data_IF_175746121616
#
_entry.id   IF_175746121616
#
_cell.length_a   1.000
_cell.length_b   1.000
_cell.length_c   1.000
_cell.angle_alpha   90.00
_cell.angle_beta   90.00
_cell.angle_gamma   90.00
#
_symmetry.space_group_name_H-M   'P 1'
#
loop_
_entity.id
_entity.type
_entity.pdbx_description
1 polymer ?
#
# COMPACT_ATOMS: atom_id res chain seq x y z
N UNK A 1 -42.09 -7.40 43.66
CA UNK A 1 -43.28 -7.95 43.23
C UNK A 1 -44.01 -6.69 42.08
N UNK A 2 -44.25 -7.13 40.90
CA UNK A 2 -45.79 -6.83 39.71
C UNK A 2 -45.15 -5.18 39.54
N UNK A 3 -45.61 -5.31 38.18
CA UNK A 3 -45.67 -5.85 36.72
C UNK A 3 -45.98 -4.73 35.47
N UNK A 4 -45.55 -5.33 33.98
CA UNK A 4 -45.91 -5.20 33.43
C UNK A 4 -46.31 -3.82 32.74
N UNK A 5 -45.65 -3.92 31.40
CA UNK A 5 -46.19 -3.84 29.87
C UNK A 5 -47.27 -3.17 29.73
N UNK A 6 -48.11 -2.58 28.52
CA UNK A 6 -47.46 -2.23 26.98
C UNK A 6 -48.42 -1.47 26.31
N UNK A 7 -48.50 -1.20 25.04
CA UNK A 7 -49.02 -0.61 23.76
C UNK A 7 -49.45 -0.12 23.26
N UNK A 8 -49.17 1.06 21.93
CA UNK A 8 -49.24 1.37 20.75
C UNK A 8 -50.58 2.43 20.67
N UNK A 9 -50.57 2.97 19.48
CA UNK A 9 -51.50 3.80 18.83
C UNK A 9 -50.94 5.07 18.34
N UNK A 10 -50.84 4.70 16.72
CA UNK A 10 -50.51 5.71 15.58
C UNK A 10 -52.01 6.74 15.17
N UNK A 11 -51.99 7.50 14.43
CA UNK A 11 -51.33 8.86 14.01
C UNK A 11 -52.67 10.44 13.51
N UNK A 12 -52.14 10.72 13.33
CA UNK A 12 -52.98 12.14 12.86
C UNK A 12 -51.91 13.13 11.71
N UNK A 13 -52.55 13.18 10.29
CA UNK A 13 -52.92 13.60 9.24
C UNK A 13 -53.37 15.14 9.81
N UNK A 14 -52.15 15.94 8.48
CA UNK A 14 -53.73 16.89 8.27
C UNK A 14 -52.67 18.01 7.09
N UNK A 15 -53.76 18.06 5.90
CA UNK A 15 -53.44 18.12 4.56
C UNK A 15 -53.18 19.75 4.73
N UNK A 16 -53.26 20.42 3.24
CA UNK A 16 -53.82 21.46 1.96
C UNK A 16 -52.46 22.36 1.83
N UNK A 17 -51.98 22.85 1.04
CA UNK A 17 -52.44 22.53 -1.08
C UNK A 17 -52.88 24.28 -0.95
N UNK A 18 -52.30 24.46 -2.16
CA UNK A 18 -52.80 25.67 -3.06
C UNK A 18 -51.97 26.82 -3.00
N UNK A 19 -51.65 26.65 -4.60
CA UNK A 19 -51.52 28.16 -5.65
C UNK A 19 -51.32 29.71 -5.22
N UNK A 20 -50.44 30.13 -6.28
CA UNK A 20 -50.64 31.40 -6.96
C UNK A 20 -49.82 31.96 -7.89
N UNK A 21 -50.34 31.58 -9.12
CA UNK A 21 -49.44 31.96 -10.06
C UNK A 21 -49.31 33.94 -10.26
N UNK A 22 -48.47 34.30 -10.85
CA UNK A 22 -48.70 35.15 -11.70
C UNK A 22 -47.67 35.23 -12.89
N UNK A 23 -48.35 35.51 -14.05
CA UNK A 23 -47.37 36.27 -15.60
C UNK A 23 -47.47 37.78 -15.71
N UNK A 24 -45.87 38.13 -16.27
CA UNK A 24 -46.56 39.09 -17.49
C UNK A 24 -45.51 39.37 -17.94
N UNK A 25 -44.71 39.73 -19.34
CA UNK A 25 -45.99 39.79 -20.51
C UNK A 25 -45.17 40.54 -21.86
N UNK A 26 -45.49 39.62 -22.92
CA UNK A 26 -44.91 41.08 -24.66
C UNK A 26 -44.34 41.17 -24.68
N UNK A 27 -43.98 41.44 -26.18
CA UNK A 27 -44.26 41.45 -27.24
C UNK A 27 -43.60 41.15 -28.52
N UNK A 28 -44.12 40.51 -29.79
CA UNK A 28 -43.79 40.18 -31.13
C UNK A 28 -42.86 40.91 -32.03
N UNK A 29 -42.84 39.95 -32.85
CA UNK A 29 -42.06 40.63 -34.56
C UNK A 29 -42.04 39.63 -35.68
N UNK A 30 -42.89 39.14 -36.68
CA UNK A 30 -42.87 38.11 -37.44
C UNK A 30 -42.23 39.12 -38.80
N UNK A 31 -41.63 38.15 -39.43
CA UNK A 31 -41.54 37.52 -40.84
C UNK A 31 -40.78 36.65 -41.30
N UNK A 32 -41.11 36.20 -42.42
CA UNK A 32 -40.02 34.86 -43.17
C UNK A 32 -39.11 35.88 -44.25
N UNK A 33 -38.28 34.92 -44.96
CA UNK A 33 -37.90 34.23 -45.89
C UNK A 33 -36.30 34.14 -46.23
N UNK A 34 -36.18 33.25 -47.09
CA UNK A 34 -35.28 32.91 -47.55
C UNK A 34 -33.84 33.40 -48.39
N UNK A 35 -32.90 32.60 -48.54
CA UNK A 35 -31.44 32.74 -49.12
C UNK A 35 -30.63 33.52 -48.88
N UNK A 36 -29.36 32.72 -48.94
CA UNK A 36 -28.18 32.65 -49.31
C UNK A 36 -26.72 33.16 -49.20
N UNK A 37 -25.40 31.91 -48.79
CA UNK A 37 -24.54 32.22 -48.78
C UNK A 37 -23.43 32.97 -47.94
N UNK A 38 -22.72 32.12 -46.94
CA UNK A 38 -21.48 32.80 -47.26
C UNK A 38 -20.58 34.10 -46.91
N UNK A 39 -20.19 33.51 -45.11
CA UNK A 39 -19.43 34.98 -44.88
C UNK A 39 -18.75 33.99 -43.19
N UNK A 40 -17.51 34.33 -43.60
CA UNK A 40 -16.14 33.90 -42.54
C UNK A 40 -16.64 33.58 -41.30
N UNK A 41 -16.41 32.46 -40.33
CA UNK A 41 -16.07 32.65 -38.98
C UNK A 41 -14.84 31.87 -38.74
N UNK A 42 -13.44 33.25 -38.63
CA UNK A 42 -12.50 32.92 -38.15
C UNK A 42 -12.57 32.98 -36.46
N UNK A 43 -12.87 31.66 -36.02
CA UNK A 43 -13.06 31.27 -34.68
C UNK A 43 -11.64 30.99 -33.90
N UNK A 44 -10.59 31.44 -34.32
CA UNK A 44 -9.24 31.13 -33.14
C UNK A 44 -10.47 30.99 -31.57
N UNK A 45 -10.90 30.12 -30.93
CA UNK A 45 -10.82 29.42 -29.81
C UNK A 45 -10.15 29.24 -28.88
N UNK A 46 -8.76 30.09 -28.54
CA UNK A 46 -7.57 30.07 -27.42
C UNK A 46 -8.46 28.87 -26.13
N UNK A 47 -8.12 27.62 -26.26
CA UNK A 47 -8.69 26.90 -25.30
C UNK A 47 -7.61 27.05 -24.27
N UNK A 48 -8.06 26.78 -23.03
CA UNK A 48 -7.54 27.44 -21.66
C UNK A 48 -6.19 26.94 -21.90
N UNK A 49 -5.32 27.20 -21.90
CA UNK A 49 -3.98 25.90 -21.08
C UNK A 49 -4.06 25.44 -19.89
N UNK A 50 -4.20 24.99 -20.11
CA UNK A 50 -4.74 24.08 -18.19
C UNK A 50 -3.46 24.47 -17.94
N UNK A 51 -3.22 24.94 -16.29
CA UNK A 51 -2.03 25.48 -15.52
C UNK A 51 -1.56 23.76 -15.58
N UNK A 52 -0.06 23.71 -16.39
CA UNK A 52 0.54 22.53 -15.86
C UNK A 52 1.22 23.02 -14.49
N UNK A 53 0.68 22.79 -13.47
CA UNK A 53 1.11 22.39 -11.85
C UNK A 53 2.75 21.70 -11.91
N UNK A 54 3.09 22.67 -12.07
CA UNK A 54 5.04 21.72 -11.86
C UNK A 54 4.77 20.75 -10.96
N UNK A 55 5.23 19.72 -10.99
CA UNK A 55 5.23 18.59 -10.45
C UNK A 55 6.28 18.73 -9.58
N UNK A 56 6.21 18.96 -7.72
CA UNK A 56 7.21 18.72 -7.24
C UNK A 56 8.42 18.13 -6.60
N UNK A 57 8.10 16.96 -7.15
CA UNK A 57 8.91 15.23 -7.19
C UNK A 57 9.91 15.64 -7.82
N UNK A 58 11.05 15.00 -7.51
CA UNK A 58 12.49 14.39 -8.47
C UNK A 58 11.88 13.31 -9.33
N UNK A 59 12.43 14.59 -10.78
CA UNK A 59 12.31 13.46 -11.69
C UNK A 59 13.07 12.13 -11.69
N UNK A 60 12.44 10.92 -12.18
CA UNK A 60 13.26 9.86 -12.56
C UNK A 60 14.11 9.73 -13.38
N UNK A 61 15.86 9.66 -12.59
CA UNK A 61 16.90 9.29 -13.61
C UNK A 61 16.76 7.92 -14.30
N UNK A 62 16.19 7.72 -15.63
CA UNK A 62 15.90 6.26 -16.08
C UNK A 62 17.29 5.42 -16.19
N UNK A 63 18.59 6.51 -16.60
CA UNK A 63 19.91 5.70 -16.26
C UNK A 63 20.23 4.85 -15.40
N UNK A 64 20.46 5.69 -14.33
CA UNK A 64 20.23 5.82 -12.88
C UNK A 64 19.35 4.07 -12.48
N UNK A 65 18.09 4.58 -12.51
CA UNK A 65 17.39 3.23 -12.57
C UNK A 65 17.77 1.70 -13.27
N UNK A 66 17.97 2.09 -14.23
CA UNK A 66 18.79 0.52 -15.12
C UNK A 66 19.78 -0.19 -14.40
N UNK A 67 20.58 0.93 -14.07
CA UNK A 67 22.05 0.73 -13.39
C UNK A 67 21.67 -0.13 -12.02
N UNK A 68 20.73 0.17 -11.32
CA UNK A 68 20.52 0.06 -10.10
C UNK A 68 19.39 -1.53 -9.80
N UNK A 69 18.15 -1.26 -10.89
CA UNK A 69 17.72 -2.74 -10.98
C UNK A 69 18.61 -4.18 -11.47
N UNK A 70 20.20 -3.48 -12.43
CA UNK A 70 20.64 -4.82 -12.51
C UNK A 70 21.61 -5.01 -11.22
N UNK A 71 22.22 -3.81 -10.64
CA UNK A 71 22.61 -4.12 -9.18
C UNK A 71 21.92 -4.99 -8.84
N UNK A 72 20.56 -4.72 -8.29
CA UNK A 72 19.70 -5.93 -7.64
C UNK A 72 19.26 -7.06 -8.01
N UNK A 73 19.71 -6.82 -9.21
CA UNK A 73 19.55 -8.78 -10.20
C UNK A 73 20.50 -9.30 -9.23
N UNK A 74 21.61 -8.77 -9.05
CA UNK A 74 23.02 -9.75 -8.46
C UNK A 74 23.29 -10.54 -8.88
N UNK A 75 23.53 -10.44 -10.17
CA UNK A 75 24.52 -11.13 -11.41
C UNK A 75 23.71 -12.67 -11.51
N UNK A 76 22.10 -12.05 -11.50
CA UNK A 76 21.56 -13.42 -12.25
C UNK A 76 21.39 -13.31 -13.41
N UNK A 77 21.71 -14.79 -14.02
CA UNK A 77 21.89 -15.52 -15.40
C UNK A 77 20.71 -15.68 -16.14
N UNK A 78 19.50 -16.01 -15.21
CA UNK A 78 18.68 -16.89 -15.51
C UNK A 78 17.74 -15.89 -16.50
N UNK A 79 18.17 -14.53 -16.81
CA UNK A 79 17.00 -13.56 -16.98
C UNK A 79 15.40 -13.54 -16.31
N UNK A 80 15.39 -14.38 -15.24
CA UNK A 80 14.64 -13.71 -14.25
C UNK A 80 14.38 -12.69 -14.03
N UNK A 81 15.48 -12.15 -13.28
CA UNK A 81 16.20 -10.04 -12.98
C UNK A 81 17.15 -10.07 -13.37
N UNK A 82 16.82 -8.47 -13.75
CA UNK A 82 15.78 -7.80 -13.29
C UNK A 82 14.42 -7.78 -14.37
N UNK A 83 13.39 -7.73 -13.55
CA UNK A 83 12.61 -8.23 -14.59
C UNK A 83 12.02 -7.63 -15.99
N UNK A 84 11.97 -8.22 -17.09
CA UNK A 84 11.90 -7.17 -18.14
C UNK A 84 10.34 -6.76 -18.21
N UNK A 85 10.16 -5.51 -18.72
CA UNK A 85 9.49 -4.56 -19.49
C UNK A 85 9.09 -4.35 -18.11
N UNK A 86 9.83 -3.75 -17.25
CA UNK A 86 9.31 -3.44 -15.75
C UNK A 86 9.00 -2.14 -15.93
N UNK A 87 7.46 -0.84 -15.96
CA UNK A 87 7.40 0.79 -16.17
C UNK A 87 8.56 1.05 -15.57
N UNK A 88 9.16 2.04 -15.84
CA UNK A 88 9.74 3.41 -15.57
C UNK A 88 8.69 4.00 -14.94
N UNK A 89 9.26 4.06 -13.41
CA UNK A 89 8.37 4.91 -11.85
C UNK A 89 7.77 6.19 -12.74
N UNK A 90 6.58 6.96 -12.03
CA UNK A 90 6.96 8.21 -12.28
C UNK A 90 7.72 9.40 -11.08
N UNK A 91 7.48 10.30 -11.38
CA UNK A 91 8.49 11.01 -10.15
C UNK A 91 7.98 11.08 -8.97
N UNK A 92 9.29 11.08 -8.02
CA UNK A 92 9.27 10.32 -6.18
C UNK A 92 9.48 9.54 -6.18
N UNK A 93 9.81 8.56 -7.25
CA UNK A 93 10.16 7.11 -6.90
C UNK A 93 11.02 6.59 -5.65
N UNK A 94 10.94 5.72 -5.00
CA UNK A 94 11.62 6.00 -3.89
C UNK A 94 12.42 4.94 -4.25
N UNK A 95 12.42 3.56 -5.17
CA UNK A 95 12.72 2.02 -5.25
C UNK A 95 13.35 2.05 -6.77
N UNK A 96 14.61 1.81 -7.19
CA UNK A 96 15.93 1.09 -6.21
C UNK A 96 16.95 2.16 -5.78
N UNK A 97 16.50 3.40 -5.80
CA UNK A 97 17.28 4.62 -5.43
C UNK A 97 17.67 4.66 -3.94
N UNK A 98 16.95 3.99 -2.94
CA UNK A 98 16.70 3.60 -1.67
C UNK A 98 16.17 2.66 -1.60
N UNK A 99 17.40 2.20 -0.38
CA UNK A 99 17.23 0.63 0.79
C UNK A 99 15.79 0.70 1.87
N UNK A 100 14.62 0.39 1.99
CA UNK A 100 13.62 0.89 2.89
C UNK A 100 13.79 0.12 4.05
N UNK A 101 14.49 0.86 5.43
CA UNK A 101 14.27 -0.55 6.62
C UNK A 101 13.14 0.09 7.84
N UNK A 102 12.45 -1.04 7.77
CA UNK A 102 11.14 -0.72 8.04
C UNK A 102 10.99 -1.64 9.26
N UNK A 103 10.71 -0.64 10.72
CA UNK A 103 9.99 -1.32 11.69
C UNK A 103 8.11 -1.81 11.77
N UNK A 104 8.23 -2.99 11.58
CA UNK A 104 7.22 -3.14 11.78
C UNK A 104 5.83 -3.35 12.89
N UNK A 105 4.78 -3.25 13.39
CA UNK A 105 4.07 -3.86 14.31
C UNK A 105 2.92 -2.51 14.20
N UNK A 106 2.09 -2.90 15.13
CA UNK A 106 0.85 -1.97 16.08
C UNK A 106 1.32 -1.81 17.15
N UNK A 107 0.55 -0.54 17.56
CA UNK A 107 0.71 0.56 18.80
C UNK A 107 0.25 0.10 19.84
N UNK A 108 -0.82 -0.65 19.97
CA UNK A 108 -1.56 -1.69 21.08
C UNK A 108 -0.88 -2.61 21.68
N UNK A 109 -0.06 -3.32 20.90
CA UNK A 109 0.70 -4.51 20.98
C UNK A 109 2.21 -4.78 21.16
N UNK A 110 2.98 -5.22 22.42
CA UNK A 110 4.24 -4.86 22.41
C UNK A 110 4.73 -6.17 21.79
N UNK A 111 3.63 -6.92 21.62
CA UNK A 111 3.81 -8.54 20.83
C UNK A 111 3.77 -8.94 19.13
N UNK A 112 3.42 -7.62 18.77
CA UNK A 112 3.35 -7.72 17.18
C UNK A 112 4.46 -6.51 16.21
N UNK A 113 5.17 -6.38 17.00
CA UNK A 113 6.24 -5.93 16.27
C UNK A 113 7.53 -5.23 17.09
N UNK A 114 8.65 -4.94 16.64
CA UNK A 114 9.68 -3.75 16.70
C UNK A 114 8.79 -2.64 16.98
N UNK A 115 8.24 -2.01 15.99
CA UNK A 115 7.39 -0.52 16.22
C UNK A 115 6.41 -0.36 17.40
N UNK A 116 5.98 -1.41 18.15
CA UNK A 116 4.65 -1.18 19.33
C UNK A 116 5.68 -1.67 20.65
N UNK A 117 6.78 -2.60 20.36
CA UNK A 117 7.38 -3.09 21.78
C UNK A 117 8.17 -1.99 22.53
N UNK A 118 9.00 -0.83 21.71
CA UNK A 118 9.88 0.39 22.30
C UNK A 118 8.83 1.71 22.67
N UNK A 119 9.26 2.12 23.55
CA UNK A 119 8.93 3.47 23.39
C UNK A 119 9.76 4.64 22.24
N UNK A 120 8.82 5.75 21.74
CA UNK A 120 9.46 5.93 20.16
C UNK A 120 10.41 6.68 19.98
N UNK A 121 11.28 7.50 21.24
CA UNK A 121 12.53 7.50 20.87
C UNK A 121 13.68 6.17 21.52
N UNK A 122 13.33 5.37 21.95
CA UNK A 122 14.01 3.78 22.41
C UNK A 122 14.05 3.46 20.63
N UNK A 123 12.86 3.43 20.05
CA UNK A 123 12.27 2.77 18.78
C UNK A 123 13.16 3.49 17.88
N UNK A 124 13.45 4.75 17.80
CA UNK A 124 14.33 5.33 16.68
C UNK A 124 15.62 5.17 16.73
N UNK A 125 16.04 5.23 18.45
CA UNK A 125 17.50 5.19 18.24
C UNK A 125 17.50 3.39 17.66
N UNK A 126 17.16 2.69 17.68
CA UNK A 126 17.11 1.11 17.75
C UNK A 126 16.91 0.98 15.59
N UNK A 127 15.94 1.71 15.15
CA UNK A 127 15.89 1.38 14.14
C UNK A 127 16.72 2.65 13.35
N UNK A 128 17.62 3.63 13.71
CA UNK A 128 18.74 4.30 13.04
C UNK A 128 19.61 3.74 13.15
N UNK A 129 20.11 2.03 14.22
CA UNK A 129 21.37 1.65 14.36
C UNK A 129 20.99 0.99 13.27
N UNK A 130 19.92 -0.24 12.96
CA UNK A 130 19.86 -0.50 11.76
C UNK A 130 20.00 0.13 10.40
N UNK A 131 19.58 0.81 10.14
CA UNK A 131 19.64 2.12 9.21
C UNK A 131 21.17 1.91 8.53
N UNK A 132 21.93 2.32 10.15
CA UNK A 132 23.08 2.73 10.01
C UNK A 132 24.33 1.37 9.50
N UNK A 133 23.82 -0.06 9.60
CA UNK A 133 23.92 -1.04 9.50
C UNK A 133 23.89 -1.23 8.38
N UNK A 134 22.86 -1.13 7.83
CA UNK A 134 22.87 -1.21 6.12
C UNK A 134 23.37 -0.27 5.13
N UNK A 135 23.86 1.09 5.85
CA UNK A 135 24.17 1.68 4.88
C UNK A 135 26.09 1.59 5.00
N UNK A 136 26.56 0.28 5.94
CA UNK A 136 27.68 0.38 6.15
C UNK A 136 28.19 -0.74 4.96
N UNK A 137 27.08 -1.83 5.33
CA UNK A 137 26.99 -3.18 4.17
C UNK A 137 26.95 -3.47 2.79
N UNK A 138 26.21 -1.97 2.24
CA UNK A 138 25.86 -1.47 1.24
C UNK A 138 26.28 -0.06 0.43
N UNK A 139 27.57 -0.12 0.03
CA UNK A 139 27.62 1.77 -0.21
C UNK A 139 27.04 2.00 -1.66
N UNK A 140 25.97 1.33 -2.44
CA UNK A 140 25.77 0.95 -3.83
C UNK A 140 24.54 2.38 -4.10
N UNK A 141 23.50 1.75 -2.75
CA UNK A 141 22.15 2.06 -2.06
C UNK A 141 21.98 2.19 -0.90
N UNK A 142 21.84 3.72 -1.07
CA UNK A 142 21.93 4.31 0.39
C UNK A 142 20.32 3.73 1.01
N UNK A 143 20.19 3.32 2.68
CA UNK A 143 19.31 2.98 3.49
C UNK A 143 18.61 3.66 4.52
N UNK A 144 17.03 3.92 3.93
CA UNK A 144 16.23 4.76 4.69
C UNK A 144 15.26 4.43 5.47
N UNK A 145 14.85 4.83 6.75
CA UNK A 145 14.20 4.20 7.80
C UNK A 145 12.09 3.97 7.25
N UNK A 146 11.82 3.24 7.54
CA UNK A 146 10.12 3.49 7.17
C UNK A 146 9.64 2.66 8.71
N UNK A 147 8.26 3.05 9.38
CA UNK A 147 7.34 2.27 9.74
C UNK A 147 6.40 1.91 9.32
N UNK A 148 6.25 0.10 9.52
CA UNK A 148 5.05 -0.38 8.67
C UNK A 148 4.06 -0.70 10.00
N UNK A 149 3.04 -0.11 10.34
CA UNK A 149 2.06 0.10 10.75
C UNK A 149 0.67 -0.52 10.54
N UNK A 150 0.85 -1.79 11.35
CA UNK A 150 -0.90 -2.45 11.28
C UNK A 150 -2.12 -1.88 11.68
N UNK A 151 -2.61 -1.35 10.48
CA UNK A 151 -3.66 -0.32 10.16
C UNK A 151 -5.22 -1.58 10.25
N UNK A 152 -5.23 -2.63 9.93
CA UNK A 152 -6.06 -3.67 10.27
C UNK A 152 -5.46 -5.33 10.79
N UNK A 153 -5.49 -5.91 11.90
CA UNK A 153 -5.36 -6.74 12.29
C UNK A 153 -6.34 -7.89 12.00
N UNK A 154 -6.12 -8.83 11.72
CA UNK A 154 -7.12 -10.23 11.54
C UNK A 154 -7.33 -10.51 13.14
N UNK A 155 -8.86 -11.17 13.21
CA UNK A 155 -9.32 -11.20 14.55
C UNK A 155 -9.25 -13.11 15.02
N UNK A 156 -8.89 -13.52 15.86
CA UNK A 156 -9.99 -14.69 16.25
C UNK A 156 -10.83 -14.61 16.58
N UNK A 157 -12.02 -13.50 17.36
CA UNK A 157 -13.07 -13.09 17.14
C UNK A 157 -13.89 -12.41 16.33
N UNK A 158 -14.99 -13.01 16.36
CA UNK A 158 -16.17 -12.17 15.57
C UNK A 158 -16.18 -10.40 15.73
N UNK A 159 -16.00 -9.63 15.16
CA UNK A 159 -16.09 -8.28 15.15
C UNK A 159 -17.00 -7.76 14.21
N UNK A 160 -17.31 -6.38 14.18
CA UNK A 160 -18.37 -6.21 13.33
C UNK A 160 -18.68 -6.71 11.72
N UNK A 161 -19.82 -6.99 11.42
CA UNK A 161 -20.29 -8.07 10.03
C UNK A 161 -19.50 -9.18 10.17
N UNK A 162 -19.60 -10.22 11.31
CA UNK A 162 -18.78 -11.09 11.17
C UNK A 162 -17.13 -11.18 10.22
N UNK A 163 -16.62 -10.29 10.24
CA UNK A 163 -15.21 -9.84 9.39
C UNK A 163 -13.82 -10.53 9.68
N UNK A 164 -13.90 -10.54 11.67
CA UNK A 164 -13.01 -11.12 12.11
C UNK A 164 -11.88 -10.34 11.54
N UNK A 165 -12.26 -9.35 11.96
CA UNK A 165 -10.83 -7.94 11.67
C UNK A 165 -11.26 -6.81 12.78
N UNK A 166 -10.04 -6.85 13.82
CA UNK A 166 -10.45 -5.54 14.59
C UNK A 166 -9.27 -4.48 13.83
N UNK A 167 -10.11 -3.06 13.40
CA UNK A 167 -9.65 -1.78 12.54
C UNK A 167 -8.78 -1.12 14.07
N UNK A 168 -7.45 -0.28 13.19
CA UNK A 168 -7.27 0.77 14.25
C UNK A 168 -8.53 1.60 14.37
N UNK A 169 -8.33 2.96 15.51
CA UNK A 169 -8.64 3.85 15.25
C UNK A 169 -8.04 5.02 14.86
N UNK A 170 -8.37 6.41 14.08
CA UNK A 170 -7.79 7.21 13.47
C UNK A 170 -6.68 7.41 14.46
N UNK A 171 -7.24 7.68 15.38
CA UNK A 171 -6.36 8.52 16.87
C UNK A 171 -4.62 7.38 16.47
N UNK A 172 -4.77 6.19 16.26
CA UNK A 172 -3.60 5.49 16.21
C UNK A 172 -3.01 5.72 15.21
N UNK A 173 -3.40 5.73 13.33
CA UNK A 173 -3.08 6.07 12.77
C UNK A 173 -2.08 7.09 12.71
N UNK A 174 -2.78 8.32 13.07
CA UNK A 174 -2.49 9.67 13.54
C UNK A 174 -0.95 9.12 14.70
N UNK A 175 -1.07 8.97 15.81
CA UNK A 175 0.06 8.41 16.36
C UNK A 175 1.28 7.39 15.64
N UNK A 176 0.99 6.90 14.91
CA UNK A 176 2.17 6.27 13.85
C UNK A 176 2.92 7.43 12.68
N UNK A 177 1.55 8.39 11.96
CA UNK A 177 2.62 9.35 11.57
C UNK A 177 3.50 10.16 12.15
N UNK A 178 2.41 10.52 13.43
CA UNK A 178 3.56 11.30 14.29
C UNK A 178 4.76 10.67 14.34
N UNK A 179 4.76 9.58 15.14
CA UNK A 179 6.15 9.11 15.18
C UNK A 179 7.25 8.81 13.86
N UNK A 180 6.29 8.77 12.81
CA UNK A 180 7.57 9.25 11.71
C UNK A 180 7.45 10.20 11.49
N UNK A 181 6.95 11.04 11.74
CA UNK A 181 7.56 12.64 11.52
C UNK A 181 8.76 13.31 12.36
N UNK A 182 8.92 12.29 13.27
CA UNK A 182 10.34 12.60 14.10
C UNK A 182 11.71 12.56 13.47
N UNK A 183 11.56 11.53 12.68
CA UNK A 183 12.75 11.16 11.88
C UNK A 183 12.36 11.63 10.09
N UNK A 184 11.43 12.09 10.24
CA UNK A 184 10.86 12.28 8.55
C UNK A 184 10.63 10.93 7.54
N UNK A 185 10.11 9.41 8.06
CA UNK A 185 10.56 8.53 7.93
C UNK A 185 9.13 8.54 7.08
N UNK A 186 9.45 7.68 5.85
CA UNK A 186 8.23 7.14 5.24
C UNK A 186 7.54 5.74 6.23
N UNK A 187 5.61 5.77 5.75
CA UNK A 187 5.13 4.93 6.41
C UNK A 187 4.33 3.99 6.01
N UNK A 188 3.72 2.81 5.89
CA UNK A 188 3.10 1.68 5.15
C UNK A 188 2.00 1.69 6.27
N UNK A 189 0.98 1.48 5.86
CA UNK A 189 -0.61 1.10 6.74
C UNK A 189 -0.83 -0.59 5.96
N UNK A 190 -0.47 -0.92 7.05
CA UNK A 190 -0.57 -3.05 6.83
C UNK A 190 -2.33 -3.31 7.15
N UNK A 191 -2.84 -4.20 5.96
CA UNK A 191 -3.87 -4.20 6.06
C UNK A 191 -4.24 -5.63 5.83
N UNK A 192 -4.50 -6.64 7.14
CA UNK A 192 -4.81 -7.98 7.02
C UNK A 192 -6.35 -7.81 7.11
N UNK A 193 -7.20 -8.51 6.12
CA UNK A 193 -8.50 -8.31 5.73
C UNK A 193 -9.45 -9.22 6.48
N UNK A 194 -9.16 -10.26 7.18
CA UNK A 194 -9.82 -11.38 7.69
C UNK A 194 -11.05 -12.00 6.59
N UNK A 195 -12.33 -11.70 6.90
CA UNK A 195 -13.45 -12.48 6.17
C UNK A 195 -13.76 -11.20 5.56
N UNK A 196 -13.23 -10.08 5.63
CA UNK A 196 -13.32 -8.66 4.57
C UNK A 196 -12.82 -9.04 3.45
N UNK A 197 -12.17 -7.81 2.66
CA UNK A 197 -11.49 -7.86 1.20
C UNK A 197 -11.30 -6.63 0.74
N UNK A 198 -10.09 -6.33 0.18
CA UNK A 198 -9.53 -4.84 -0.48
C UNK A 198 -10.36 -3.95 -0.45
N UNK A 199 -11.56 -4.08 -1.37
CA UNK A 199 -12.56 -3.42 -1.21
C UNK A 199 -13.40 -2.50 -0.69
N UNK A 200 -13.21 -3.06 0.28
CA UNK A 200 -13.83 -2.58 1.84
C UNK A 200 -13.34 -1.80 2.29
N UNK A 201 -11.77 -2.85 2.79
CA UNK A 201 -10.89 -2.03 3.68
C UNK A 201 -9.64 -0.77 3.00
N UNK A 202 -9.83 -0.98 1.59
CA UNK A 202 -8.51 0.36 1.38
C UNK A 202 -9.21 1.79 1.21
N UNK A 203 -10.88 1.78 0.94
CA UNK A 203 -11.21 3.29 1.20
C UNK A 203 -11.55 3.81 2.74
N UNK A 204 -11.32 3.11 3.35
CA UNK A 204 -11.48 3.87 4.91
C UNK A 204 -10.02 3.91 4.78
N UNK A 205 -8.72 3.98 4.29
CA UNK A 205 -7.23 4.44 4.55
C UNK A 205 -7.22 5.44 3.37
N UNK A 206 -7.88 6.09 2.78
CA UNK A 206 -7.81 6.72 1.29
C UNK A 206 -7.17 8.34 1.84
N UNK A 207 -7.75 8.77 3.02
CA UNK A 207 -7.63 9.95 3.97
C UNK A 207 -5.81 10.14 3.97
N UNK A 208 -5.28 9.08 4.13
CA UNK A 208 -4.15 8.74 4.83
C UNK A 208 -2.99 8.10 3.21
N UNK A 209 -3.75 7.42 2.49
CA UNK A 209 -2.97 6.70 1.07
C UNK A 209 -2.60 8.07 0.22
N UNK A 210 -3.41 9.21 0.77
CA UNK A 210 -3.51 10.34 -0.34
C UNK A 210 -2.22 11.25 0.56
N UNK A 211 -1.84 11.11 1.54
CA UNK A 211 -0.53 12.02 1.97
C UNK A 211 0.91 10.89 1.20
N UNK A 212 1.82 12.13 0.50
CA UNK A 212 3.33 11.97 0.12
C UNK A 212 3.76 10.53 0.54
N UNK A 213 4.34 10.33 1.78
CA UNK A 213 4.65 9.77 2.24
C UNK A 213 4.46 8.30 2.91
N UNK A 214 3.05 8.38 2.98
CA UNK A 214 1.97 7.07 3.29
C UNK A 214 2.17 6.19 2.00
N UNK A 215 2.53 4.50 2.15
CA UNK A 215 2.25 3.60 1.27
C UNK A 215 1.84 2.21 1.85
N UNK A 216 1.17 1.64 1.19
CA UNK A 216 0.75 0.33 1.47
C UNK A 216 1.21 -1.17 1.66
N UNK A 217 0.87 -1.63 2.78
CA UNK A 217 1.02 -2.96 2.82
C UNK A 217 -0.05 -3.97 2.48
N UNK A 218 0.07 -5.18 2.35
CA UNK A 218 -1.46 -6.23 1.78
C UNK A 218 -0.58 -7.68 2.64
N UNK A 219 -1.87 -8.15 3.25
CA UNK A 219 -1.21 -9.34 3.72
C UNK A 219 -1.92 -10.56 3.22
N UNK A 220 -1.54 -11.40 2.75
CA UNK A 220 -2.35 -12.27 1.92
C UNK A 220 -2.67 -13.96 2.84
N UNK A 221 -2.02 -13.84 3.99
CA UNK A 221 -1.82 -14.47 5.03
C UNK A 221 -3.59 -14.63 5.54
N UNK A 222 -3.86 -13.35 5.64
CA UNK A 222 -5.11 -13.14 6.51
C UNK A 222 -6.32 -12.63 5.26
N UNK A 223 -6.08 -13.25 4.35
CA UNK A 223 -7.30 -13.38 3.91
C UNK A 223 -8.04 -14.63 3.03
N UNK A 224 -8.67 -13.99 3.98
CA UNK A 224 -9.87 -15.24 4.55
C UNK A 224 -11.15 -16.19 3.64
N UNK A 225 -10.36 -16.59 2.39
CA UNK A 225 -11.26 -16.52 0.94
C UNK A 225 -12.60 -18.00 1.15
N UNK A 226 -11.85 -18.86 1.65
CA UNK A 226 -12.21 -19.79 2.11
C UNK A 226 -13.15 -20.03 3.20
N UNK A 227 -14.04 -18.84 3.51
CA UNK A 227 -14.19 -18.80 5.36
C UNK A 227 -13.63 -19.23 6.65
N UNK A 228 -12.48 -19.67 6.26
CA UNK A 228 -11.60 -20.40 7.65
C UNK A 228 -11.03 -19.17 8.10
N UNK A 229 -11.72 -19.39 9.71
CA UNK A 229 -11.22 -18.12 10.62
C UNK A 229 -9.56 -17.61 10.34
N UNK A 230 -9.16 -16.79 10.83
CA UNK A 230 -7.61 -16.24 10.72
C UNK A 230 -7.07 -17.43 11.75
N UNK A 231 -5.80 -17.39 11.17
CA UNK A 231 -4.83 -18.38 11.87
C UNK A 231 -5.01 -19.47 12.12
N UNK A 232 -6.08 -19.97 11.40
CA UNK A 232 -6.13 -21.83 11.31
C UNK A 232 -6.08 -21.93 9.77
N UNK A 233 -6.21 -21.48 8.46
CA UNK A 233 -5.17 -21.87 7.98
C UNK A 233 -4.52 -20.46 7.21
N UNK A 234 -3.47 -20.68 6.46
CA UNK A 234 -3.01 -19.36 5.51
C UNK A 234 -4.15 -19.21 4.72
N UNK A 235 -4.15 -17.45 4.20
CA UNK A 235 -4.94 -16.85 3.52
C UNK A 235 -4.76 -16.55 2.00
N UNK A 236 -4.88 -16.41 1.15
CA UNK A 236 -4.52 -16.21 -0.23
C UNK A 236 -5.10 -14.73 -1.17
N UNK A 237 -4.30 -13.89 -2.15
CA UNK A 237 -4.50 -13.08 -2.74
C UNK A 237 -4.36 -13.75 -4.25
N UNK A 238 -5.48 -13.76 -5.21
CA UNK A 238 -5.06 -13.78 -6.27
C UNK A 238 -4.02 -12.09 -6.55
N UNK A 239 -3.88 -12.70 -8.18
CA UNK A 239 -3.39 -11.33 -8.84
C UNK A 239 -4.31 -10.17 -9.31
N UNK A 240 -6.29 -10.51 -9.17
CA UNK A 240 -7.03 -10.08 -9.49
C UNK A 240 -6.98 -9.12 -8.00
N UNK A 241 -6.62 -9.53 -6.46
CA UNK A 241 -6.56 -8.42 -5.71
C UNK A 241 -5.79 -7.76 -5.46
N UNK A 242 -4.78 -8.21 -6.27
CA UNK A 242 -3.07 -7.23 -5.94
C UNK A 242 -3.12 -6.26 -7.09
N UNK A 243 -3.80 -6.52 -7.82
CA UNK A 243 -4.11 -5.43 -9.47
C UNK A 243 -5.59 -4.44 -8.80
N UNK A 244 -6.54 -5.05 -8.10
CA UNK A 244 -7.30 -3.92 -7.25
C UNK A 244 -6.51 -2.89 -6.24
N UNK A 245 -5.77 -3.40 -5.43
CA UNK A 245 -5.06 -2.71 -4.42
C UNK A 245 -3.94 -2.00 -5.44
N UNK A 246 -3.21 -1.98 -6.57
CA UNK A 246 -2.43 -0.93 -7.14
C UNK A 246 -3.64 -0.26 -8.19
N UNK A 247 -4.34 -0.79 -8.70
CA UNK A 247 -5.32 0.07 -9.33
C UNK A 247 -5.64 1.11 -8.26
N UNK A 248 -6.11 0.89 -7.59
CA UNK A 248 -6.66 1.64 -6.26
C UNK A 248 -5.58 2.79 -5.99
N UNK A 249 -4.13 2.36 -5.52
CA UNK A 249 -3.41 3.36 -5.57
C UNK A 249 -2.88 4.61 -6.71
N UNK A 250 -2.93 3.45 -7.90
CA UNK A 250 -2.63 4.24 -8.82
C UNK A 250 -3.99 5.45 -9.23
N UNK A 251 -5.19 5.19 -8.63
CA UNK A 251 -6.27 6.13 -9.00
C UNK A 251 -5.78 7.71 -8.14
N UNK A 252 -5.41 7.29 -6.58
CA UNK A 252 -4.95 8.36 -5.85
C UNK A 252 -4.02 9.09 -6.40
N UNK A 253 -2.58 8.28 -6.60
CA UNK A 253 -1.30 8.87 -6.94
C UNK A 253 -1.89 10.05 -8.36
N UNK A 254 -2.66 9.81 -9.72
CA UNK A 254 -3.21 10.54 -10.45
C UNK A 254 -4.07 11.39 -10.06
N UNK A 255 -5.02 11.60 -9.15
CA UNK A 255 -6.23 12.47 -8.89
C UNK A 255 -5.56 13.64 -7.72
N UNK A 256 -4.28 13.06 -7.35
CA UNK A 256 -3.83 14.30 -6.41
C UNK A 256 -2.38 14.25 -6.94
N UNK A 257 -2.17 13.90 -8.04
CA UNK A 257 -0.43 14.86 -8.31
C UNK A 257 0.24 13.82 -6.92
N UNK A 258 0.52 12.55 -6.80
CA UNK A 258 1.29 12.36 -5.65
C UNK A 258 2.39 11.72 -6.56
N UNK A 259 3.71 11.71 -5.30
CA UNK A 259 4.72 10.66 -5.94
C UNK A 259 4.19 9.14 -6.00
N UNK A 260 5.11 8.63 -6.68
CA UNK A 260 4.98 6.95 -7.18
C UNK A 260 4.93 6.36 -5.73
N UNK A 261 3.90 5.48 -5.51
CA UNK A 261 3.50 4.48 -4.25
C UNK A 261 4.56 3.33 -4.35
N UNK A 262 4.48 2.90 -2.79
CA UNK A 262 5.01 1.83 -3.04
C UNK A 262 3.69 0.62 -2.30
N UNK A 263 3.93 -0.51 -2.84
CA UNK A 263 3.13 -1.81 -2.59
C UNK A 263 3.94 -2.85 -1.89
N UNK A 264 3.34 -3.47 -1.05
CA UNK A 264 4.33 -4.28 0.02
C UNK A 264 3.20 -5.53 -0.08
N UNK A 265 3.45 -6.50 -0.68
CA UNK A 265 2.61 -7.77 -0.86
C UNK A 265 3.51 -9.07 -0.07
N UNK A 266 2.82 -8.92 1.29
CA UNK A 266 3.61 -10.45 2.12
C UNK A 266 3.52 -11.83 1.67
N UNK A 267 4.78 -12.83 1.55
CA UNK A 267 4.76 -14.12 1.10
C UNK A 267 5.70 -14.85 2.07
N UNK A 268 4.90 -16.12 2.62
CA UNK A 268 6.02 -17.25 2.47
C UNK A 268 5.90 -18.58 2.08
N UNK A 269 4.56 -18.45 1.97
CA UNK A 269 4.04 -20.07 0.99
C UNK A 269 3.85 -19.25 -0.25
N UNK A 270 3.90 -20.47 -1.43
CA UNK A 270 3.58 -20.51 -2.65
C UNK A 270 2.09 -20.01 -3.00
N UNK A 271 1.23 -20.50 -1.93
CA UNK A 271 -0.57 -20.21 -2.40
C UNK A 271 -0.94 -19.03 -2.03
N UNK A 272 -0.19 -18.39 -0.98
CA UNK A 272 -0.23 -17.17 -0.40
C UNK A 272 -0.63 -16.09 -1.92
N UNK A 273 -0.22 -15.79 -2.83
CA UNK A 273 -0.68 -15.39 -4.21
C UNK A 273 -0.02 -16.26 -5.13
N UNK A 274 -1.53 -16.57 -5.91
CA UNK A 274 -1.76 -17.04 -7.08
C UNK A 274 -1.61 -16.38 -8.34
N UNK A 275 -1.43 -16.91 -9.14
CA UNK A 275 -1.49 -16.24 -10.40
C UNK A 275 -0.53 -14.66 -10.93
N UNK A 276 0.50 -15.25 -10.09
CA UNK A 276 1.47 -13.73 -10.10
C UNK A 276 1.57 -13.25 -11.51
N UNK A 277 2.39 -13.78 -12.24
CA UNK A 277 2.41 -13.78 -13.70
C UNK A 277 1.26 -13.02 -14.43
N UNK A 278 -0.17 -12.65 -13.59
CA UNK A 278 -1.44 -11.82 -14.28
C UNK A 278 -1.42 -10.32 -13.23
N UNK A 279 -0.01 -10.11 -12.87
CA UNK A 279 0.05 -9.09 -11.86
C UNK A 279 0.59 -7.69 -12.94
N UNK A 280 -0.23 -6.61 -12.55
CA UNK A 280 0.09 -5.80 -13.65
C UNK A 280 0.36 -4.73 -13.01
N UNK A 281 1.67 -4.31 -13.75
CA UNK A 281 2.68 -2.86 -13.12
C UNK A 281 1.94 -1.95 -13.72
N UNK A 282 1.99 -0.57 -13.03
CA UNK A 282 1.94 0.55 -13.31
C UNK A 282 2.94 1.48 -12.90
N UNK A 283 3.56 2.54 -13.85
CA UNK A 283 4.34 3.45 -12.92
C UNK A 283 3.80 4.76 -11.59
N UNK A 284 3.00 4.50 -11.64
CA UNK A 284 2.70 5.04 -10.18
C UNK A 284 2.98 4.23 -9.18
N UNK A 285 3.02 3.12 -9.18
CA UNK A 285 2.79 2.05 -7.87
C UNK A 285 4.37 1.09 -8.36
N UNK A 286 5.10 0.98 -7.49
CA UNK A 286 6.56 0.08 -7.21
C UNK A 286 5.88 -1.09 -6.22
N UNK A 287 6.26 -2.55 -6.98
CA UNK A 287 5.70 -3.55 -6.00
C UNK A 287 6.64 -4.38 -5.71
N UNK A 288 7.00 -4.75 -4.18
CA UNK A 288 7.64 -5.53 -3.41
C UNK A 288 6.91 -6.88 -3.04
N UNK A 289 7.71 -7.99 -3.62
CA UNK A 289 6.87 -8.94 -3.17
C UNK A 289 7.41 -9.23 -1.71
N UNK A 290 7.27 -9.28 -0.85
CA UNK A 290 8.48 -9.61 0.66
C UNK A 290 8.54 -10.89 1.30
N UNK A 291 9.57 -11.56 1.51
CA UNK A 291 9.27 -12.53 2.33
C UNK A 291 9.19 -12.33 3.78
N UNK A 292 7.93 -12.69 4.43
CA UNK A 292 7.46 -12.45 5.91
C UNK A 292 8.04 -14.25 5.91
N UNK A 293 8.46 -15.05 5.90
CA UNK A 293 8.75 -15.83 6.58
C UNK A 293 9.37 -15.95 7.96
N UNK A 294 9.14 -16.49 9.17
CA UNK A 294 10.34 -17.19 9.98
C UNK A 294 11.05 -18.38 10.29
N UNK A 295 12.12 -18.10 10.84
CA UNK A 295 12.77 -19.25 11.13
C UNK A 295 14.31 -19.35 10.80
N UNK A 296 15.26 -20.54 10.87
CA UNK A 296 16.70 -20.25 10.73
C UNK A 296 17.12 -19.72 9.57
N UNK A 297 18.56 -19.40 8.72
CA UNK A 297 19.27 -18.70 8.07
C UNK A 297 18.74 -19.75 6.48
N UNK A 298 19.04 -20.66 6.56
CA UNK A 298 18.76 -21.73 5.53
C UNK A 298 17.44 -21.65 5.14
N UNK A 299 16.49 -22.03 6.03
CA UNK A 299 14.97 -22.35 5.73
C UNK A 299 14.70 -20.89 4.97
N UNK A 300 14.90 -19.64 5.39
CA UNK A 300 14.68 -18.22 5.67
C UNK A 300 15.06 -18.37 3.56
N UNK A 301 16.69 -18.29 3.48
CA UNK A 301 17.31 -19.01 2.24
C UNK A 301 16.68 -19.71 1.13
N UNK A 302 15.19 -20.43 1.54
CA UNK A 302 15.04 -21.78 0.91
C UNK A 302 13.79 -21.06 0.31
N UNK A 303 12.61 -20.28 1.33
CA UNK A 303 11.80 -20.01 1.09
C UNK A 303 11.72 -18.48 0.24
N UNK A 304 12.56 -17.70 0.38
CA UNK A 304 13.08 -16.85 -0.19
C UNK A 304 13.44 -17.56 -2.00
N UNK A 305 14.17 -18.69 -1.98
CA UNK A 305 14.43 -18.94 -3.45
C UNK A 305 13.28 -19.41 -4.30
N UNK A 306 12.36 -20.12 -3.71
CA UNK A 306 11.41 -20.75 -3.98
C UNK A 306 9.95 -20.16 -4.35
N UNK A 307 10.01 -18.94 -3.82
CA UNK A 307 8.17 -18.28 -3.89
C UNK A 307 9.24 -16.57 -3.89
N UNK A 308 10.73 -16.28 -3.72
CA UNK A 308 10.85 -14.72 -3.88
C UNK A 308 11.41 -14.91 -5.46
N UNK A 309 12.16 -16.01 -5.48
CA UNK A 309 13.49 -15.30 -7.56
C UNK A 309 12.87 -15.88 -8.27
N UNK A 310 12.11 -17.45 -8.05
CA UNK A 310 11.06 -17.94 -8.93
C UNK A 310 9.57 -17.57 -9.65
N UNK A 311 8.90 -16.46 -8.93
CA UNK A 311 8.30 -15.71 -9.05
C UNK A 311 8.20 -14.44 -9.50
N UNK A 312 9.14 -13.74 -10.19
CA UNK A 312 9.72 -12.53 -10.36
C UNK A 312 8.15 -11.70 -10.66
N UNK A 313 8.29 -10.53 -10.05
CA UNK A 313 7.31 -9.19 -10.39
C UNK A 313 7.68 -8.32 -10.38
N UNK A 314 8.91 -7.38 -9.68
CA UNK A 314 9.37 -6.21 -9.20
C UNK A 314 10.33 -5.77 -8.94
N UNK A 315 10.07 -5.40 -7.57
CA UNK A 315 10.94 -5.59 -6.17
C UNK A 315 10.80 -7.09 -5.39
N UNK A 316 11.52 -6.99 -4.23
CA UNK A 316 12.15 -8.22 -3.27
C UNK A 316 12.62 -7.61 -2.08
N UNK A 317 11.78 -8.18 -0.93
CA UNK A 317 12.25 -7.85 -0.04
C UNK A 317 12.11 -8.85 1.04
N UNK A 318 12.61 -8.80 2.65
CA UNK A 318 12.60 -9.58 3.53
C UNK A 318 12.50 -9.11 4.63
N UNK A 319 11.97 -9.85 5.68
CA UNK A 319 11.91 -9.88 7.32
C UNK A 319 12.55 -10.70 7.74
N UNK A 320 13.15 -9.95 8.84
CA UNK A 320 13.81 -10.40 10.05
C UNK A 320 12.64 -10.38 11.54
N UNK A 321 13.00 -11.50 11.98
CA UNK A 321 12.08 -11.56 13.31
C UNK A 321 13.07 -11.70 14.32
N UNK A 322 13.52 -10.66 15.46
CA UNK A 322 14.36 -10.33 16.90
C UNK A 322 14.43 -11.18 17.17
N UNK A 323 13.08 -12.66 17.51
CA UNK A 323 12.75 -13.18 18.22
C UNK A 323 12.50 -14.65 17.72
N UNK A 324 11.62 -14.82 16.91
CA UNK A 324 11.24 -15.94 15.81
C UNK A 324 12.43 -17.00 15.07
N UNK A 325 13.42 -16.14 14.65
CA UNK A 325 14.67 -16.65 14.03
C UNK A 325 15.39 -17.23 14.29
N UNK A 326 15.67 -16.90 16.24
CA UNK A 326 16.30 -17.65 16.92
C UNK A 326 15.72 -18.67 17.57
N UNK A 327 14.41 -19.40 17.32
CA UNK A 327 13.93 -20.52 17.87
C UNK A 327 14.81 -21.82 17.60
N UNK A 328 15.71 -22.10 16.35
CA UNK A 328 15.99 -23.03 15.84
C UNK A 328 17.27 -22.60 15.44
N UNK A 329 18.27 -23.72 15.97
CA UNK A 329 20.12 -23.25 15.61
C UNK A 329 19.86 -23.20 13.95
N UNK A 330 20.87 -22.09 13.60
CA UNK A 330 22.18 -21.39 14.51
C UNK A 330 21.82 -20.58 15.49
N UNK A 331 20.29 -20.33 15.86
CA UNK A 331 20.17 -19.02 16.78
C UNK A 331 20.74 -17.87 16.61
N UNK A 332 20.40 -17.02 15.40
CA UNK A 332 20.84 -16.03 14.46
C UNK A 332 20.11 -15.82 13.78
N UNK A 333 20.20 -14.23 13.74
CA UNK A 333 19.19 -13.77 12.13
C UNK A 333 20.15 -13.65 11.46
N UNK A 334 19.95 -13.79 10.07
CA UNK A 334 20.82 -13.33 8.97
C UNK A 334 21.26 -11.93 8.72
N UNK A 335 22.42 -11.70 8.35
CA UNK A 335 22.97 -10.49 8.62
C UNK A 335 22.68 -9.38 7.18
N UNK A 336 22.78 -8.00 7.22
CA UNK A 336 23.26 -7.50 6.09
C UNK A 336 24.25 -8.15 4.80
N UNK A 337 25.34 -8.36 5.29
CA UNK A 337 25.90 -9.12 3.82
C UNK A 337 25.62 -10.52 3.64
N UNK A 338 24.93 -11.09 4.50
CA UNK A 338 24.26 -12.49 4.17
C UNK A 338 22.85 -12.19 2.64
N UNK A 339 22.46 -11.29 3.50
CA UNK A 339 21.15 -11.08 2.74
C UNK A 339 21.55 -10.13 1.26
N UNK A 340 22.45 -9.47 0.91
CA UNK A 340 23.08 -8.76 -0.06
C UNK A 340 23.66 -10.00 -0.84
N UNK A 341 23.87 -11.01 -0.36
CA UNK A 341 24.34 -11.93 -1.58
C UNK A 341 23.34 -13.26 -1.79
N UNK A 342 21.99 -12.57 -1.63
CA UNK A 342 20.63 -12.77 -2.12
C UNK A 342 20.83 -12.73 -3.95
N UNK A 343 19.75 -13.63 -4.64
CA UNK A 343 19.43 -13.06 -5.72
C UNK A 343 17.86 -12.98 -5.88
N UNK A 344 17.41 -11.81 -5.88
CA UNK A 344 17.97 -10.31 -6.12
C UNK A 344 17.97 -10.61 -4.66
N UNK A 345 18.80 -8.96 -4.76
CA UNK A 345 19.55 -8.40 -3.40
C UNK A 345 17.68 -7.85 -2.67
N UNK A 346 17.28 -8.00 -1.46
CA UNK A 346 15.80 -7.28 -1.12
C UNK A 346 16.28 -6.01 -0.97
N UNK A 347 15.22 -4.82 -1.01
CA UNK A 347 15.50 -3.81 -1.54
C UNK A 347 14.36 -2.91 -0.25
N UNK A 348 13.77 -3.91 0.44
CA UNK A 348 13.02 -3.55 1.32
C UNK A 348 13.10 -4.66 2.37
N UNK A 349 13.25 -4.04 3.73
CA UNK A 349 13.99 -4.58 4.96
C UNK A 349 12.77 -4.70 5.99
N UNK A 350 12.31 -5.42 6.38
CA UNK A 350 11.53 -5.53 7.08
C UNK A 350 11.85 -5.59 9.25
N UNK A 351 11.88 -5.67 10.15
CA UNK A 351 12.07 -6.25 11.57
C UNK A 351 10.83 -6.27 12.55
N UNK A 352 10.79 -7.07 13.17
CA UNK A 352 9.67 -7.84 13.69
C UNK A 352 10.21 -8.06 15.13
#
# INVERSE_FOLDING_TARGET
MLAQKNYFLLPQLLLAAALFCSCSGNSNGKTNQSTASAEKKDSTQVEAIAEVKENPYKPVDSAKYYELQKYLANGDTTGKWPVKNDPLPINGAILPFNRIIAYYGNLYSKKMGALGEYAPKEMWRRLNAEVAHWNRADSVIKAIPAIHYIATVASGTPGAHNYYINRMPEKQIDSALAIAKMHNAIVFLDVQVGLSNLHNELPRLEKYLKMPNVHLGIDPEFSMKTGALPGRKIGTYDAADINYASAYLTKLVKENNLPAKILVVHRFTQGMVTNYKNIKKQKEVQMVMHMDGWGEPELKKGTYRHYLYSEPVQFVGFKLFYKNDLKKAPNRLMTPEELLKLRPKPIYIQYQ
#
